data_IF_175350817178
#
_entry.id   IF_175350817178
#
_cell.length_a   1.000
_cell.length_b   1.000
_cell.length_c   1.000
_cell.angle_alpha   90.00
_cell.angle_beta   90.00
_cell.angle_gamma   90.00
#
_symmetry.space_group_name_H-M   'P 1'
#
loop_
_entity.id
_entity.type
_entity.pdbx_description
1 polymer ?
#
# COMPACT_ATOMS: atom_id res chain seq x y z
N UNK A 1 -41.52 -66.39 -2.29
CA UNK A 1 -39.79 -65.15 -1.95
C UNK A 1 -40.76 -64.27 -0.51
N UNK A 2 -39.91 -64.76 0.75
CA UNK A 2 -40.35 -63.89 1.76
C UNK A 2 -39.88 -63.02 1.57
N UNK A 3 -40.66 -61.48 1.74
CA UNK A 3 -40.60 -60.40 1.38
C UNK A 3 -39.59 -60.11 3.35
N UNK A 4 -38.23 -59.92 3.35
CA UNK A 4 -37.59 -59.74 4.71
C UNK A 4 -37.93 -57.91 4.86
N UNK A 5 -38.76 -57.50 5.50
CA UNK A 5 -39.45 -56.20 5.82
C UNK A 5 -38.60 -55.92 7.08
N UNK A 6 -37.13 -56.97 7.67
CA UNK A 6 -37.19 -56.33 8.99
C UNK A 6 -35.70 -55.23 8.55
N UNK A 7 -35.03 -55.31 7.49
CA UNK A 7 -33.86 -55.04 7.44
C UNK A 7 -34.36 -53.25 7.18
N UNK A 8 -35.06 -52.68 6.74
CA UNK A 8 -35.46 -51.16 6.20
C UNK A 8 -35.60 -50.56 7.73
N UNK A 9 -36.01 -51.58 8.69
CA UNK A 9 -36.64 -50.40 9.93
C UNK A 9 -34.96 -50.42 10.41
N UNK A 10 -33.92 -51.31 10.35
CA UNK A 10 -32.51 -51.35 11.40
C UNK A 10 -32.28 -50.21 10.66
N UNK A 11 -31.99 -49.90 8.75
CA UNK A 11 -31.51 -49.01 8.32
C UNK A 11 -31.74 -47.48 8.26
N UNK A 12 -32.98 -47.17 9.28
CA UNK A 12 -33.59 -46.65 8.94
C UNK A 12 -33.08 -45.41 10.42
N UNK A 13 -33.28 -46.10 11.14
CA UNK A 13 -32.69 -46.44 13.04
C UNK A 13 -31.60 -45.93 12.98
N UNK A 14 -30.38 -46.03 12.23
CA UNK A 14 -28.83 -46.06 12.31
C UNK A 14 -28.71 -44.89 11.75
N UNK A 15 -29.49 -44.64 10.34
CA UNK A 15 -29.56 -42.71 9.97
C UNK A 15 -29.79 -42.00 11.19
N UNK A 16 -30.89 -42.33 11.81
CA UNK A 16 -31.45 -41.22 12.76
C UNK A 16 -30.50 -40.97 13.70
N UNK A 17 -29.54 -42.01 14.11
CA UNK A 17 -28.72 -41.92 15.21
C UNK A 17 -27.31 -41.10 14.71
N UNK A 18 -26.75 -41.67 13.70
CA UNK A 18 -25.96 -40.90 12.49
C UNK A 18 -26.21 -38.82 13.00
N UNK A 19 -27.36 -38.66 12.52
CA UNK A 19 -27.61 -37.47 12.39
C UNK A 19 -27.60 -36.67 13.63
N UNK A 20 -28.16 -37.70 14.65
CA UNK A 20 -28.17 -37.21 16.13
C UNK A 20 -27.12 -36.90 16.98
N UNK A 21 -26.08 -37.88 16.17
CA UNK A 21 -24.52 -37.62 16.72
C UNK A 21 -24.04 -36.30 15.99
N UNK A 22 -24.00 -36.03 14.96
CA UNK A 22 -23.88 -34.91 13.94
C UNK A 22 -23.86 -33.79 14.18
N UNK A 23 -25.27 -33.59 14.54
CA UNK A 23 -26.08 -32.45 15.78
C UNK A 23 -25.51 -31.92 16.79
N UNK A 24 -25.40 -32.97 17.64
CA UNK A 24 -25.15 -32.59 18.90
C UNK A 24 -23.39 -32.08 18.94
N UNK A 25 -22.55 -33.18 18.42
CA UNK A 25 -21.22 -32.19 18.20
C UNK A 25 -20.80 -31.41 17.46
N UNK A 26 -21.92 -30.73 16.84
CA UNK A 26 -21.79 -29.31 16.21
C UNK A 26 -22.01 -28.52 16.98
N UNK A 27 -23.20 -28.77 17.29
CA UNK A 27 -23.87 -27.63 19.11
C UNK A 27 -23.10 -27.67 19.79
N UNK A 28 -22.26 -28.60 20.44
CA UNK A 28 -20.84 -28.74 21.36
C UNK A 28 -19.80 -27.54 21.16
N UNK A 29 -19.43 -27.84 19.90
CA UNK A 29 -18.44 -26.86 18.98
C UNK A 29 -18.79 -25.79 19.17
N UNK A 30 -20.36 -25.03 18.95
CA UNK A 30 -20.63 -23.93 18.77
C UNK A 30 -20.61 -23.46 20.24
N UNK A 31 -21.24 -24.48 20.76
CA UNK A 31 -21.47 -22.97 22.54
C UNK A 31 -20.32 -23.27 23.14
N UNK A 32 -19.24 -24.17 22.95
CA UNK A 32 -17.68 -23.85 23.64
C UNK A 32 -17.44 -22.96 23.12
N UNK A 33 -17.32 -22.20 21.74
CA UNK A 33 -16.23 -21.36 21.40
C UNK A 33 -17.41 -19.85 22.11
N UNK A 34 -18.83 -19.96 21.79
CA UNK A 34 -19.40 -18.63 22.72
C UNK A 34 -18.96 -18.27 24.04
N UNK A 35 -18.56 -19.43 24.72
CA UNK A 35 -18.29 -19.39 26.63
C UNK A 35 -17.15 -18.82 26.63
N UNK A 36 -15.77 -19.39 25.26
CA UNK A 36 -14.40 -18.68 25.55
C UNK A 36 -14.31 -17.38 25.12
N UNK A 37 -15.45 -17.00 24.29
CA UNK A 37 -15.22 -15.25 23.83
C UNK A 37 -15.96 -14.37 24.84
N UNK A 38 -17.15 -14.51 25.11
CA UNK A 38 -17.78 -14.51 26.26
C UNK A 38 -16.41 -14.16 27.52
N UNK A 39 -15.58 -15.00 27.61
CA UNK A 39 -14.43 -15.24 28.69
C UNK A 39 -13.54 -14.34 28.83
N UNK A 40 -13.13 -13.99 27.28
CA UNK A 40 -12.33 -13.34 27.03
C UNK A 40 -12.78 -11.68 27.28
N UNK A 41 -14.08 -11.79 26.78
CA UNK A 41 -14.52 -10.33 26.55
C UNK A 41 -14.41 -9.62 28.43
N UNK A 42 -14.84 -10.62 29.47
CA UNK A 42 -14.95 -10.27 30.88
C UNK A 42 -13.44 -10.04 31.03
N UNK A 43 -12.36 -10.49 30.86
CA UNK A 43 -11.17 -10.48 31.29
C UNK A 43 -10.62 -9.17 30.63
N UNK A 44 -11.30 -9.19 29.33
CA UNK A 44 -10.86 -7.06 28.89
C UNK A 44 -11.44 -6.16 29.79
N UNK A 45 -12.37 -6.46 29.98
CA UNK A 45 -13.29 -5.61 31.21
C UNK A 45 -12.68 -5.47 32.39
N UNK A 46 -12.13 -6.87 33.14
CA UNK A 46 -11.88 -6.77 34.21
C UNK A 46 -10.17 -6.15 34.63
N UNK A 47 -9.38 -6.02 33.26
CA UNK A 47 -8.02 -5.65 32.83
C UNK A 47 -8.10 -4.40 33.14
N UNK A 48 -9.47 -3.95 32.49
CA UNK A 48 -9.52 -2.24 32.17
C UNK A 48 -10.04 -1.56 33.77
N UNK A 49 -8.79 -1.33 34.62
CA UNK A 49 -8.81 -0.87 35.87
C UNK A 49 -9.28 0.75 35.44
N UNK A 50 -10.54 1.19 36.24
CA UNK A 50 -10.46 2.33 35.80
C UNK A 50 -9.77 3.18 35.89
N UNK A 51 -8.61 3.73 35.38
CA UNK A 51 -8.52 4.82 35.33
C UNK A 51 -9.30 5.95 34.44
N UNK A 52 -9.49 6.98 35.22
CA UNK A 52 -10.67 8.12 34.87
C UNK A 52 -10.06 8.11 33.58
N UNK A 53 -10.89 8.31 32.16
CA UNK A 53 -10.38 8.68 31.33
C UNK A 53 -10.36 10.18 31.05
N UNK A 54 -9.18 10.14 31.34
CA UNK A 54 -8.52 12.04 30.94
C UNK A 54 -8.93 11.66 29.17
N UNK A 55 -9.94 12.81 28.90
CA UNK A 55 -9.76 12.69 27.77
C UNK A 55 -8.27 12.68 26.83
N UNK A 56 -8.09 11.96 26.23
CA UNK A 56 -6.91 11.99 25.46
C UNK A 56 -7.53 12.72 24.08
N UNK A 57 -6.96 13.66 23.61
CA UNK A 57 -7.19 14.40 22.06
C UNK A 57 -6.25 14.37 21.60
N UNK A 58 -5.33 13.63 21.45
CA UNK A 58 -4.40 13.71 20.66
C UNK A 58 -3.34 12.61 20.62
N UNK A 59 -2.57 12.33 19.70
CA UNK A 59 -1.81 11.40 19.81
C UNK A 59 0.04 11.14 20.29
N UNK A 60 0.13 12.54 21.09
CA UNK A 60 1.10 12.72 21.90
C UNK A 60 0.80 12.43 23.51
N UNK A 61 -0.47 13.07 23.48
CA UNK A 61 -1.39 12.27 25.18
C UNK A 61 -1.52 10.77 24.83
N UNK A 62 -1.47 9.88 23.73
CA UNK A 62 -1.72 8.79 23.70
C UNK A 62 -0.91 7.92 24.13
N UNK A 63 0.67 8.18 23.50
CA UNK A 63 1.96 7.77 23.53
C UNK A 63 2.53 7.56 25.20
N UNK A 64 1.97 8.61 25.64
CA UNK A 64 2.56 9.19 27.35
C UNK A 64 1.34 8.43 28.42
N UNK A 65 0.23 8.01 27.79
CA UNK A 65 -1.26 6.99 28.57
C UNK A 65 -0.35 5.45 28.30
N UNK A 66 -0.48 5.46 29.97
CA UNK A 66 0.08 3.94 30.74
C UNK A 66 -1.32 3.06 30.02
N UNK A 67 -0.43 1.69 29.69
CA UNK A 67 -1.35 1.20 29.06
C UNK A 67 -1.98 1.13 27.39
N UNK A 68 -1.69 2.27 26.91
CA UNK A 68 -1.68 2.63 25.37
C UNK A 68 -1.00 1.57 25.06
N UNK A 69 -0.81 1.08 23.35
CA UNK A 69 -0.34 0.18 23.01
C UNK A 69 -0.10 0.83 21.29
N UNK A 70 1.46 0.91 20.98
CA UNK A 70 1.72 1.43 19.78
C UNK A 70 1.99 0.77 19.18
N UNK A 71 1.13 0.59 17.53
CA UNK A 71 1.01 -0.18 16.59
C UNK A 71 2.36 0.60 15.62
N UNK A 72 3.17 -0.48 15.00
CA UNK A 72 4.20 -0.38 14.26
C UNK A 72 3.33 -0.41 12.72
N UNK A 73 2.19 0.51 11.99
CA UNK A 73 1.75 0.46 11.05
C UNK A 73 1.72 2.43 10.65
N UNK A 74 2.31 1.98 9.61
CA UNK A 74 2.06 3.28 8.95
C UNK A 74 1.24 3.78 8.31
N UNK A 75 0.61 5.35 8.43
CA UNK A 75 1.26 5.70 9.62
C UNK A 75 1.21 5.28 10.81
N UNK A 76 1.90 5.90 11.78
CA UNK A 76 1.88 5.05 13.46
C UNK A 76 0.40 5.56 14.23
N UNK A 77 -0.13 4.66 15.00
CA UNK A 77 -1.10 4.38 15.60
C UNK A 77 -0.90 4.32 16.66
N UNK A 78 -1.30 4.84 17.73
CA UNK A 78 -1.73 4.59 19.13
C UNK A 78 -2.75 4.33 19.62
N UNK A 79 -2.95 3.03 20.32
CA UNK A 79 -4.62 2.71 20.78
C UNK A 79 -4.44 2.43 22.40
N UNK A 80 -5.46 3.34 22.59
CA UNK A 80 -5.69 3.04 24.08
C UNK A 80 -6.02 1.97 25.04
N UNK A 81 -5.78 2.28 25.67
CA UNK A 81 -6.57 0.75 26.66
C UNK A 81 -8.07 0.57 26.34
N UNK A 82 -8.58 1.68 26.08
CA UNK A 82 -10.18 1.36 25.93
C UNK A 82 -10.65 1.18 24.06
N UNK A 83 -9.46 0.80 23.26
CA UNK A 83 -9.69 0.39 22.04
C UNK A 83 -9.46 1.81 21.57
N UNK A 84 -9.79 3.22 21.62
CA UNK A 84 -9.44 4.53 20.97
C UNK A 84 -8.23 4.40 20.42
N UNK A 85 -8.37 4.65 18.81
CA UNK A 85 -7.29 4.50 18.57
C UNK A 85 -6.82 6.59 17.98
N UNK A 86 -5.59 6.62 17.80
CA UNK A 86 -5.01 7.75 17.21
C UNK A 86 -4.36 8.14 16.70
N UNK A 87 -4.27 8.53 15.42
CA UNK A 87 -3.26 8.48 14.57
C UNK A 87 -1.80 9.64 14.40
N UNK A 88 -0.63 9.73 14.62
CA UNK A 88 0.02 10.28 14.43
C UNK A 88 0.09 11.06 13.06
N UNK A 89 -0.86 12.27 12.57
CA UNK A 89 -0.60 12.98 11.87
C UNK A 89 0.32 13.65 11.65
N UNK A 90 1.35 13.98 12.40
CA UNK A 90 2.81 14.70 12.68
C UNK A 90 3.66 14.06 11.58
N UNK A 91 3.14 12.90 11.50
CA UNK A 91 3.68 11.77 10.58
C UNK A 91 2.73 11.81 9.32
N UNK A 92 1.71 13.01 9.04
CA UNK A 92 1.88 13.48 7.68
C UNK A 92 3.43 12.96 7.06
N UNK A 93 3.45 12.02 6.28
CA UNK A 93 3.76 11.68 4.79
C UNK A 93 4.54 12.78 3.77
N UNK A 94 4.41 14.35 4.56
CA UNK A 94 4.79 15.45 4.02
C UNK A 94 6.18 15.18 3.33
N UNK A 95 7.46 14.71 4.08
CA UNK A 95 8.57 14.03 3.75
C UNK A 95 8.44 13.07 2.54
N UNK A 96 7.85 11.77 2.80
CA UNK A 96 8.31 10.04 2.42
C UNK A 96 7.04 9.52 2.18
N UNK A 97 7.24 9.06 0.56
CA UNK A 97 6.07 8.11 -0.04
C UNK A 97 7.07 6.48 0.02
N UNK A 98 5.62 6.02 0.94
CA UNK A 98 6.37 4.37 1.47
C UNK A 98 5.91 3.29 0.48
N UNK A 99 6.64 2.77 0.12
CA UNK A 99 6.04 1.78 -0.48
C UNK A 99 6.28 0.18 0.30
N UNK A 100 4.95 0.16 1.16
CA UNK A 100 5.31 -1.53 1.62
C UNK A 100 5.24 -2.69 1.17
N UNK A 101 5.12 -3.01 -0.21
CA UNK A 101 5.34 -3.99 -0.79
C UNK A 101 7.38 -4.65 -1.35
N UNK A 102 7.86 -2.86 -1.38
CA UNK A 102 9.26 -3.11 -1.25
C UNK A 102 9.82 -3.08 -0.13
N UNK A 103 9.43 -2.73 0.92
CA UNK A 103 9.83 -2.54 2.31
C UNK A 103 10.88 -1.35 1.94
N UNK A 104 10.74 -0.02 1.14
CA UNK A 104 11.54 1.34 1.09
C UNK A 104 10.62 1.97 1.30
N UNK A 105 11.47 3.76 1.12
CA UNK A 105 10.24 5.30 1.25
C UNK A 105 11.01 5.44 0.05
N UNK A 106 10.59 6.52 -0.12
CA UNK A 106 11.50 7.80 -1.14
C UNK A 106 10.96 9.26 -0.13
N UNK A 107 11.93 9.98 -0.31
CA UNK A 107 12.08 11.46 0.11
C UNK A 107 10.97 12.31 -0.70
N UNK A 108 9.77 12.50 -0.57
CA UNK A 108 9.24 13.16 -1.47
C UNK A 108 10.04 14.83 -1.46
N UNK A 109 10.56 15.03 -2.49
CA UNK A 109 11.09 16.57 -3.13
C UNK A 109 10.55 17.66 -2.62
N UNK A 110 10.18 18.66 -2.32
CA UNK A 110 9.93 20.26 -2.09
C UNK A 110 9.38 20.93 -3.32
N UNK A 111 7.89 20.38 -3.48
CA UNK A 111 7.69 21.10 -4.67
C UNK A 111 6.65 19.92 -5.47
N UNK A 112 6.50 18.88 -4.84
CA UNK A 112 5.34 17.89 -5.05
C UNK A 112 4.51 17.86 -4.10
N UNK A 113 3.27 17.78 -4.59
CA UNK A 113 2.17 17.25 -3.78
C UNK A 113 1.00 15.84 -4.26
N UNK A 114 0.42 15.93 -3.28
CA UNK A 114 -0.76 14.50 -3.95
C UNK A 114 0.21 13.27 -4.68
N UNK A 115 1.47 12.83 -4.23
CA UNK A 115 2.26 11.95 -4.37
C UNK A 115 1.78 10.75 -4.47
N UNK A 116 1.93 10.10 -5.43
CA UNK A 116 0.90 8.76 -5.73
C UNK A 116 1.81 7.65 -6.20
N UNK A 117 1.80 6.09 -5.84
CA UNK A 117 2.21 5.30 -7.09
C UNK A 117 0.82 4.12 -7.27
N UNK A 118 2.20 3.26 -8.19
CA UNK A 118 1.13 2.43 -8.90
C UNK A 118 2.55 1.13 -9.38
N UNK A 119 2.27 0.30 -8.45
CA UNK A 119 2.92 -1.08 -8.84
C UNK A 119 2.12 -1.79 -10.10
N UNK A 120 3.18 -2.38 -11.07
CA UNK A 120 2.57 -2.63 -12.38
C UNK A 120 3.84 -3.94 -12.31
N UNK A 121 3.49 -5.29 -13.24
CA UNK A 121 4.29 -6.14 -13.58
C UNK A 121 5.12 -6.07 -15.09
N UNK A 122 6.26 -6.13 -15.24
CA UNK A 122 7.19 -5.99 -16.19
C UNK A 122 6.64 -7.58 -17.13
N UNK A 123 7.85 -7.31 -18.08
CA UNK A 123 7.58 -8.60 -19.13
C UNK A 123 8.28 -9.76 -18.70
N UNK A 124 9.36 -9.45 -18.29
CA UNK A 124 10.38 -10.17 -17.68
C UNK A 124 10.90 -10.27 -16.37
N UNK A 125 10.12 -10.23 -15.56
CA UNK A 125 9.51 -10.70 -14.07
C UNK A 125 10.20 -9.17 -13.25
N UNK A 126 10.73 -8.44 -14.10
CA UNK A 126 10.99 -6.94 -12.96
C UNK A 126 9.60 -6.72 -12.34
N UNK A 127 9.39 -5.97 -11.01
CA UNK A 127 8.57 -5.42 -10.55
C UNK A 127 9.04 -3.79 -11.12
N UNK A 128 7.68 -2.89 -11.15
CA UNK A 128 8.00 -1.66 -11.68
C UNK A 128 6.82 -0.86 -10.77
N UNK A 129 7.14 0.27 -10.43
CA UNK A 129 6.73 1.11 -9.59
C UNK A 129 6.56 2.69 -10.22
N UNK A 130 5.30 3.10 -10.87
CA UNK A 130 5.01 3.80 -11.55
C UNK A 130 4.90 5.25 -10.32
N UNK A 131 4.99 6.25 -10.38
CA UNK A 131 5.34 7.74 -9.73
C UNK A 131 4.46 8.45 -10.23
N UNK A 132 3.37 9.21 -9.54
CA UNK A 132 2.57 10.36 -9.83
C UNK A 132 2.92 11.16 -9.13
N UNK A 133 2.97 12.57 -9.44
CA UNK A 133 2.97 14.04 -8.33
C UNK A 133 2.50 15.01 -9.42
N UNK A 134 2.15 16.09 -8.03
CA UNK A 134 1.65 17.54 -8.61
C UNK A 134 2.85 18.38 -8.64
N UNK A 135 2.95 19.02 -9.05
CA UNK A 135 3.53 20.19 -8.30
C UNK A 135 2.90 21.17 -7.77
N UNK A 136 3.24 20.99 -6.43
CA UNK A 136 2.28 22.02 -5.79
C UNK A 136 2.56 23.48 -5.93
N UNK A 137 3.18 24.36 -6.76
CA UNK A 137 2.66 25.43 -7.43
C UNK A 137 2.17 25.75 -8.26
N UNK A 138 1.53 24.53 -8.70
CA UNK A 138 0.49 24.13 -10.32
C UNK A 138 -0.93 23.83 -9.59
N UNK A 139 -2.08 24.71 -10.98
CA UNK A 139 -3.36 24.19 -10.72
C UNK A 139 -3.98 23.07 -11.47
N UNK A 140 -2.93 22.09 -11.70
CA UNK A 140 -2.54 20.78 -12.61
C UNK A 140 -3.62 20.05 -11.66
N UNK A 141 -4.44 19.66 -12.73
CA UNK A 141 -5.45 18.70 -12.03
C UNK A 141 -4.98 17.52 -12.09
N UNK A 142 -5.40 16.37 -11.54
CA UNK A 142 -5.01 15.08 -12.14
C UNK A 142 -6.06 14.71 -12.91
N UNK A 143 -6.04 14.50 -14.09
CA UNK A 143 -7.08 14.00 -15.22
C UNK A 143 -6.77 12.66 -14.53
N UNK A 144 -8.64 12.40 -14.52
CA UNK A 144 -8.82 10.46 -14.28
C UNK A 144 -7.90 9.62 -15.23
N UNK A 145 -7.61 9.95 -16.27
CA UNK A 145 -6.73 9.15 -17.00
C UNK A 145 -5.03 9.11 -16.56
N UNK A 146 -4.75 9.85 -15.55
CA UNK A 146 -3.47 9.50 -14.58
C UNK A 146 -3.09 8.35 -14.30
N UNK A 147 -3.95 7.38 -14.51
CA UNK A 147 -3.25 6.18 -13.65
C UNK A 147 -4.25 4.95 -15.07
N UNK A 148 -4.33 5.25 -16.38
CA UNK A 148 -4.58 4.74 -16.93
C UNK A 148 -3.61 3.98 -18.05
N UNK A 149 -3.55 2.64 -17.22
CA UNK A 149 -2.10 1.72 -18.07
C UNK A 149 -2.85 1.74 -19.63
N UNK A 150 -1.72 1.76 -20.41
CA UNK A 150 -2.07 1.30 -22.05
C UNK A 150 -2.01 -0.17 -21.98
N UNK A 151 -3.37 -0.80 -22.35
CA UNK A 151 -3.70 -2.04 -23.03
C UNK A 151 -2.95 -2.61 -24.36
N UNK A 152 -1.79 -3.51 -24.01
CA UNK A 152 -1.46 -4.12 -24.79
C UNK A 152 -0.14 -5.08 -24.02
N UNK A 153 0.63 -5.68 -24.43
CA UNK A 153 1.79 -6.42 -24.55
C UNK A 153 2.78 -6.17 -23.38
N UNK A 154 2.49 -5.07 -23.25
CA UNK A 154 3.20 -4.43 -22.13
C UNK A 154 2.47 -2.92 -21.49
N UNK A 155 1.89 -3.45 -20.53
CA UNK A 155 1.08 -2.65 -19.99
C UNK A 155 2.28 -1.37 -19.38
N UNK A 156 2.15 0.25 -19.44
CA UNK A 156 2.43 1.04 -19.05
C UNK A 156 1.73 2.16 -18.64
N UNK A 157 2.34 3.15 -17.64
CA UNK A 157 1.45 3.76 -17.02
C UNK A 157 1.42 4.81 -17.82
N UNK A 158 0.72 5.82 -18.32
CA UNK A 158 0.22 6.90 -18.58
C UNK A 158 0.69 8.03 -17.99
N UNK A 159 1.21 8.96 -18.44
CA UNK A 159 1.68 10.32 -17.47
C UNK A 159 2.30 9.88 -15.78
N UNK A 160 2.52 9.01 -15.99
CA UNK A 160 3.62 8.83 -14.74
C UNK A 160 4.44 9.75 -14.97
N UNK A 161 5.24 10.28 -13.63
CA UNK A 161 6.35 11.12 -13.23
C UNK A 161 7.63 10.39 -13.86
N UNK A 162 7.62 9.13 -13.59
CA UNK A 162 9.19 8.46 -13.35
C UNK A 162 8.86 6.72 -13.05
N UNK A 163 9.62 6.14 -13.30
CA UNK A 163 9.59 5.20 -13.63
C UNK A 163 10.64 3.99 -12.82
N UNK A 164 10.24 3.65 -11.22
CA UNK A 164 11.19 2.92 -10.84
C UNK A 164 10.91 1.72 -11.11
N UNK A 165 12.67 1.18 -11.27
CA UNK A 165 12.85 -0.12 -11.77
C UNK A 165 13.58 -1.44 -10.19
N UNK A 166 12.89 -2.72 -9.83
CA UNK A 166 13.67 -3.19 -8.99
C UNK A 166 13.91 -4.36 -9.79
N UNK A 167 15.25 -4.66 -9.11
CA UNK A 167 15.77 -6.31 -9.86
C UNK A 167 16.89 -6.41 -8.96
N UNK A 168 16.56 -7.86 -8.55
CA UNK A 168 18.00 -8.60 -7.88
C UNK A 168 18.66 -9.23 -8.08
N UNK A 169 19.21 -8.69 -9.28
CA UNK A 169 20.44 -9.52 -10.10
C UNK A 169 21.01 -7.53 -10.32
N UNK A 170 22.31 -7.98 -10.71
CA UNK A 170 23.28 -6.07 -11.05
C UNK A 170 22.82 -5.83 -12.48
N UNK A 171 21.85 -5.37 -12.54
CA UNK A 171 21.29 -4.51 -13.91
C UNK A 171 22.70 -3.35 -14.45
N UNK A 172 23.26 -4.34 -14.97
CA UNK A 172 23.74 -3.36 -16.36
C UNK A 172 24.02 -2.04 -16.51
N UNK A 173 25.19 -1.50 -16.82
CA UNK A 173 25.19 -0.03 -17.39
C UNK A 173 24.54 -0.46 -18.87
N UNK A 174 23.99 -0.03 -19.41
CA UNK A 174 23.78 0.10 -21.06
C UNK A 174 25.20 0.35 -21.77
N UNK A 175 26.18 -0.86 -22.19
CA UNK A 175 27.45 0.59 -22.71
C UNK A 175 27.51 1.27 -23.39
N UNK A 176 26.04 1.95 -24.06
CA UNK A 176 25.66 3.26 -24.89
C UNK A 176 26.14 4.09 -24.56
N UNK A 177 26.72 4.73 -23.13
CA UNK A 177 27.18 5.95 -22.12
C UNK A 177 26.46 7.28 -22.03
N UNK A 178 24.48 6.18 -21.52
CA UNK A 178 23.60 7.37 -21.25
C UNK A 178 23.51 7.38 -19.50
N UNK A 179 24.12 8.02 -18.78
CA UNK A 179 24.59 8.72 -17.18
C UNK A 179 23.43 8.29 -16.39
N UNK A 180 22.05 8.42 -17.32
CA UNK A 180 21.06 8.43 -15.96
C UNK A 180 20.63 7.33 -15.81
N UNK A 181 21.65 6.16 -15.97
CA UNK A 181 20.98 4.63 -15.70
C UNK A 181 21.79 4.04 -14.53
N UNK A 182 23.00 5.12 -13.92
CA UNK A 182 23.47 4.31 -12.67
C UNK A 182 22.39 4.36 -11.58
N UNK A 183 22.08 2.81 -11.52
CA UNK A 183 20.97 2.35 -10.20
C UNK A 183 21.87 2.59 -9.20
N UNK A 184 20.52 2.87 -8.41
CA UNK A 184 20.96 3.23 -6.25
C UNK A 184 20.63 1.32 -5.75
N UNK A 185 21.51 1.06 -4.95
CA UNK A 185 21.62 -0.09 -4.47
C UNK A 185 21.45 0.18 -3.08
N UNK A 186 19.83 -0.41 -3.02
CA UNK A 186 19.09 -0.08 -1.63
C UNK A 186 18.75 -1.48 -0.87
N UNK A 187 19.64 -2.31 0.12
CA UNK A 187 19.37 -3.83 0.13
C UNK A 187 20.35 -4.43 -0.63
N UNK A 188 19.12 -5.60 -0.60
CA UNK A 188 19.66 -6.82 -1.92
C UNK A 188 18.91 -6.13 -3.39
N UNK A 189 18.35 -4.99 -3.46
CA UNK A 189 18.00 -4.47 -4.59
C UNK A 189 18.85 -3.17 -5.00
N UNK A 190 18.66 -3.37 -6.57
CA UNK A 190 19.02 -2.28 -7.22
C UNK A 190 18.14 -1.28 -7.89
N UNK A 191 17.71 -0.24 -7.46
CA UNK A 191 16.20 0.62 -8.03
C UNK A 191 17.26 1.95 -9.07
N UNK A 192 16.52 1.72 -10.22
CA UNK A 192 16.93 2.63 -11.42
C UNK A 192 15.62 3.08 -11.62
N UNK A 193 15.68 4.39 -12.50
CA UNK A 193 14.52 5.28 -12.89
C UNK A 193 15.04 4.98 -14.61
N UNK A 194 14.02 4.17 -15.24
CA UNK A 194 13.66 4.31 -16.55
C UNK A 194 12.66 5.68 -16.77
N UNK A 195 13.51 5.97 -17.97
CA UNK A 195 12.58 7.28 -18.97
C UNK A 195 11.35 6.73 -19.37
N UNK A 196 10.66 7.37 -18.73
CA UNK A 196 8.87 7.32 -19.02
C UNK A 196 8.33 7.68 -20.32
N UNK A 197 9.39 7.18 -21.27
CA UNK A 197 8.57 7.37 -22.71
C UNK A 197 7.01 7.44 -22.89
N UNK A 198 6.85 7.98 -22.11
CA UNK A 198 4.78 9.12 -22.42
C UNK A 198 4.42 9.81 -22.03
N UNK A 199 5.06 10.31 -20.63
CA UNK A 199 4.87 11.38 -20.88
C UNK A 199 5.30 12.52 -21.62
N UNK A 200 4.06 12.95 -21.80
CA UNK A 200 3.88 14.43 -23.42
C UNK A 200 4.10 15.50 -22.40
N UNK A 201 4.45 15.47 -21.29
CA UNK A 201 5.20 16.45 -20.01
C UNK A 201 6.34 17.01 -21.06
N UNK A 202 7.21 16.39 -21.26
CA UNK A 202 8.57 17.29 -21.55
C UNK A 202 8.55 17.57 -22.96
N UNK A 203 7.51 18.01 -23.33
CA UNK A 203 7.80 19.12 -24.25
C UNK A 203 6.85 18.68 -26.05
N UNK A 204 7.32 17.50 -26.34
CA UNK A 204 7.12 17.16 -27.59
C UNK A 204 5.41 16.61 -27.58
N UNK A 205 4.90 15.99 -26.53
CA UNK A 205 3.67 15.88 -26.41
C UNK A 205 2.45 16.97 -25.98
N UNK A 206 3.29 18.21 -24.92
CA UNK A 206 2.87 19.38 -24.65
C UNK A 206 1.65 20.05 -25.68
N UNK A 207 2.62 20.41 -26.95
CA UNK A 207 1.96 21.02 -27.26
C UNK A 207 0.11 20.26 -28.04
N UNK A 208 0.86 18.73 -28.75
CA UNK A 208 -0.11 18.06 -29.04
C UNK A 208 -1.66 17.98 -28.18
N UNK A 209 -1.46 17.25 -27.04
CA UNK A 209 -2.32 18.05 -26.23
C UNK A 209 -2.86 19.06 -25.25
N UNK A 210 -2.63 20.19 -25.26
CA UNK A 210 -2.48 21.06 -24.86
C UNK A 210 -3.27 22.45 -25.84
N UNK A 211 -3.10 22.14 -27.02
CA UNK A 211 -3.38 22.82 -28.34
C UNK A 211 -2.75 24.25 -28.23
N UNK A 212 -1.76 24.27 -28.44
CA UNK A 212 -0.70 25.46 -28.89
C UNK A 212 -0.45 26.85 -27.92
N UNK A 213 -1.34 26.87 -27.11
CA UNK A 213 -0.79 28.04 -26.31
C UNK A 213 -0.53 28.03 -24.62
N UNK A 214 -0.22 27.01 -24.36
CA UNK A 214 -0.43 26.74 -22.55
C UNK A 214 1.23 26.67 -22.44
N UNK A 215 2.21 27.33 -22.45
CA UNK A 215 3.48 27.59 -22.07
C UNK A 215 3.62 27.32 -20.75
N UNK A 216 3.15 27.55 -19.92
CA UNK A 216 2.79 27.85 -18.58
C UNK A 216 2.33 26.24 -18.10
N UNK A 217 1.64 25.26 -18.32
CA UNK A 217 1.31 23.58 -18.01
C UNK A 217 2.77 23.23 -18.04
N UNK A 218 3.67 22.92 -19.70
CA UNK A 218 4.40 22.60 -19.69
C UNK A 218 5.98 23.52 -18.49
N UNK A 219 6.13 23.95 -18.51
CA UNK A 219 7.15 24.46 -17.42
C UNK A 219 6.85 24.03 -16.14
N UNK A 220 5.77 23.97 -15.63
CA UNK A 220 5.25 23.65 -13.92
C UNK A 220 5.73 21.58 -14.04
N UNK A 221 4.96 21.00 -15.66
CA UNK A 221 5.20 19.59 -15.59
C UNK A 221 6.79 19.22 -15.78
N UNK A 222 7.41 20.00 -16.77
CA UNK A 222 9.25 19.94 -16.20
C UNK A 222 9.89 20.05 -14.99
N UNK A 223 9.54 20.76 -14.41
CA UNK A 223 9.91 20.97 -12.84
C UNK A 223 9.73 19.55 -12.11
N UNK A 224 8.05 19.15 -12.08
CA UNK A 224 7.87 17.53 -11.75
C UNK A 224 8.55 16.63 -12.03
N UNK A 225 9.17 16.52 -13.51
CA UNK A 225 9.84 15.67 -13.95
C UNK A 225 11.15 16.10 -13.55
N UNK A 226 11.69 16.73 -13.46
CA UNK A 226 13.05 17.32 -12.99
C UNK A 226 13.01 16.92 -11.20
N UNK A 227 12.27 17.27 -10.12
CA UNK A 227 12.28 16.52 -9.25
C UNK A 227 12.03 14.91 -8.94
N UNK A 228 11.62 14.62 -9.80
CA UNK A 228 11.25 12.73 -9.69
C UNK A 228 12.42 12.22 -10.26
N UNK A 229 13.62 12.66 -11.57
CA UNK A 229 14.02 11.99 -12.26
C UNK A 229 16.01 12.69 -12.42
N UNK A 230 15.80 13.69 -12.17
CA UNK A 230 16.99 14.30 -11.81
C UNK A 230 17.75 15.35 -10.51
N UNK A 231 18.92 15.63 -10.61
CA UNK A 231 19.39 16.09 -9.65
C UNK A 231 19.57 15.16 -8.40
N UNK A 232 20.06 15.94 -7.49
CA UNK A 232 20.52 15.49 -6.38
C UNK A 232 19.46 14.99 -5.05
N UNK A 233 18.56 16.01 -5.18
CA UNK A 233 17.15 15.89 -4.84
C UNK A 233 16.37 15.05 -5.44
N UNK A 234 16.32 14.03 -6.68
CA UNK A 234 15.79 13.28 -7.40
C UNK A 234 15.06 12.29 -6.62
N UNK A 235 13.89 11.82 -6.61
CA UNK A 235 13.16 10.80 -5.87
C UNK A 235 13.80 9.52 -5.89
N UNK A 236 14.64 9.21 -6.75
CA UNK A 236 14.90 8.01 -6.78
C UNK A 236 16.72 7.67 -5.40
N UNK A 237 17.14 9.29 -5.87
CA UNK A 237 18.23 9.58 -4.70
C UNK A 237 18.33 9.68 -3.72
N UNK A 238 16.92 10.14 -2.82
CA UNK A 238 15.92 9.39 -1.44
C UNK A 238 15.60 8.05 -1.49
N UNK A 239 15.71 7.15 -2.31
CA UNK A 239 15.10 6.29 -1.44
C UNK A 239 15.79 5.62 -0.83
N UNK A 240 15.60 4.81 0.18
CA UNK A 240 15.79 4.56 1.84
C UNK A 240 14.93 3.16 1.96
N UNK A 241 15.35 1.76 2.66
CA UNK A 241 15.34 1.18 3.24
C UNK A 241 14.04 1.70 4.29
N UNK A 242 12.71 0.97 4.80
CA UNK A 242 11.51 1.65 5.57
C UNK A 242 12.36 0.56 6.83
N UNK A 243 12.66 1.26 8.53
CA UNK A 243 13.06 0.66 8.73
C UNK A 243 12.15 -0.96 9.58
#
# INVERSE_FOLDING_TARGET
MKKQQGFAVLETVLLLVIVAIIGLTGWYVWHSKQIADDSQNKALQASSGTIPATKVTSYEECIKLQGSKLLETYPEQCVTASGKKFTNLDQSVDDYLVVKEWGIRFKVPKGLSDVKYQLFDGKDSDEHLAVYAKPSSGSVDYRSDYLAVTTGSTPRPKYALGIVDRSGDKYKEDDGGNLTLAGKKVGDYYFYTSWAFSSRATGAGCTALYGGSTDKLCSSESVAFKLVNQGKDALLNTIELTP
#
